data_IF_411433400503
#
_entry.id   IF_411433400503
#
_cell.length_a   1.000
_cell.length_b   1.000
_cell.length_c   1.000
_cell.angle_alpha   90.00
_cell.angle_beta   90.00
_cell.angle_gamma   90.00
#
_symmetry.space_group_name_H-M   'P 1'
#
loop_
_entity.id
_entity.type
_entity.pdbx_description
1 polymer ?
#
# COMPACT_ATOMS: atom_id res chain seq x y z
N UNK A 1 4.99 12.34 9.43
CA UNK A 1 6.49 12.18 9.16
C UNK A 1 7.14 11.51 8.11
N UNK A 2 7.49 9.63 8.28
CA UNK A 2 7.48 8.45 7.67
C UNK A 2 6.91 8.28 6.32
N UNK A 3 5.31 8.72 7.25
CA UNK A 3 3.99 7.80 6.07
C UNK A 3 4.09 8.77 5.06
N UNK A 4 4.12 10.25 5.34
CA UNK A 4 4.06 11.57 4.11
C UNK A 4 4.80 10.97 3.06
N UNK A 5 6.17 10.71 3.57
CA UNK A 5 7.11 10.69 2.42
C UNK A 5 6.80 9.50 1.55
N UNK A 6 6.87 8.26 2.81
CA UNK A 6 6.05 6.42 2.11
C UNK A 6 5.60 7.06 0.74
N UNK A 7 3.86 7.30 1.26
CA UNK A 7 2.96 7.40 0.51
C UNK A 7 3.47 8.07 -0.95
N UNK A 8 4.01 9.11 -1.23
CA UNK A 8 4.41 9.61 -2.33
C UNK A 8 5.55 8.77 -3.08
N UNK A 9 6.66 8.25 -2.61
CA UNK A 9 7.20 8.01 -3.14
C UNK A 9 6.42 6.45 -3.57
N UNK A 10 5.60 5.95 -3.22
CA UNK A 10 5.21 4.46 -3.38
C UNK A 10 4.41 4.74 -4.84
N UNK A 11 3.56 5.67 -4.65
CA UNK A 11 2.45 6.22 -5.80
C UNK A 11 3.91 6.27 -7.32
N UNK A 12 4.62 7.34 -6.53
CA UNK A 12 5.77 7.20 -8.24
C UNK A 12 6.17 6.09 -8.55
N UNK A 13 6.56 5.32 -7.36
CA UNK A 13 7.30 3.65 -7.92
C UNK A 13 6.05 2.54 -8.52
N UNK A 14 5.07 3.34 -8.21
CA UNK A 14 3.86 2.09 -9.06
C UNK A 14 3.40 2.21 -9.90
N UNK A 15 3.98 3.76 -10.21
CA UNK A 15 3.65 4.22 -11.76
C UNK A 15 4.68 4.02 -12.73
N UNK A 16 5.68 3.52 -12.50
CA UNK A 16 6.85 2.83 -12.92
C UNK A 16 7.75 3.93 -13.32
N UNK A 17 8.19 4.82 -12.05
CA UNK A 17 8.77 6.16 -11.75
C UNK A 17 10.15 5.88 -10.94
N UNK A 18 10.93 6.44 -11.27
CA UNK A 18 12.15 6.63 -9.82
C UNK A 18 12.03 7.89 -9.26
N UNK A 19 11.62 8.15 -8.12
CA UNK A 19 11.12 8.93 -7.64
C UNK A 19 12.67 9.97 -7.69
N UNK A 20 12.54 11.19 -7.74
CA UNK A 20 13.44 11.91 -6.80
C UNK A 20 13.83 12.90 -6.28
N UNK A 21 12.49 14.23 -6.11
CA UNK A 21 12.15 15.15 -5.03
C UNK A 21 10.85 15.34 -4.65
N UNK A 22 10.78 15.78 -3.64
CA UNK A 22 9.71 16.35 -3.03
C UNK A 22 9.36 17.29 -2.74
N UNK A 23 8.05 18.23 -2.28
CA UNK A 23 7.66 19.07 -1.94
C UNK A 23 7.42 18.35 -0.55
N UNK A 24 7.02 19.19 0.30
CA UNK A 24 6.59 19.02 2.33
C UNK A 24 6.05 20.14 2.28
N UNK A 25 4.83 20.26 2.56
CA UNK A 25 3.52 21.31 3.20
C UNK A 25 3.36 21.13 4.94
N UNK A 26 3.56 21.63 5.46
CA UNK A 26 2.98 21.42 6.85
C UNK A 26 2.25 22.32 7.34
N UNK A 27 1.15 22.02 7.80
CA UNK A 27 0.06 22.33 8.42
C UNK A 27 -0.01 22.60 10.22
N UNK A 28 0.02 23.28 10.89
CA UNK A 28 0.35 22.82 11.87
C UNK A 28 -0.49 23.83 13.02
N UNK A 29 -1.01 23.26 13.97
CA UNK A 29 -2.16 23.73 14.64
C UNK A 29 -1.44 24.36 16.06
N UNK A 30 -1.86 25.77 16.27
CA UNK A 30 -1.43 26.37 17.40
C UNK A 30 -1.16 25.66 18.72
N UNK A 31 -0.12 25.56 19.07
CA UNK A 31 0.41 25.26 20.45
C UNK A 31 0.70 23.70 20.41
N UNK A 32 0.79 23.45 19.17
CA UNK A 32 1.68 21.98 19.00
C UNK A 32 3.10 21.96 19.70
N UNK A 33 3.10 20.94 19.78
CA UNK A 33 4.25 20.45 21.02
C UNK A 33 5.95 20.74 19.85
N UNK A 34 7.02 21.52 19.95
CA UNK A 34 8.07 21.73 19.54
C UNK A 34 8.98 20.24 19.33
N UNK A 35 8.94 19.64 20.17
CA UNK A 35 9.50 18.23 20.24
C UNK A 35 8.76 17.64 19.72
N UNK A 36 7.28 17.67 19.71
CA UNK A 36 6.82 16.97 18.68
C UNK A 36 6.99 16.71 17.22
N UNK A 37 6.57 18.30 16.72
CA UNK A 37 7.38 19.08 15.64
C UNK A 37 8.72 18.37 15.10
N UNK A 38 9.79 18.43 16.04
CA UNK A 38 10.77 17.83 15.74
C UNK A 38 10.94 16.38 15.73
N UNK A 39 10.25 15.46 16.36
CA UNK A 39 10.72 14.13 15.68
C UNK A 39 9.74 13.85 14.47
N UNK A 40 9.01 14.49 13.78
CA UNK A 40 8.13 14.31 12.63
C UNK A 40 9.10 14.55 11.66
N UNK A 41 9.78 16.05 11.82
CA UNK A 41 10.72 16.53 10.75
C UNK A 41 11.96 15.85 10.49
N UNK A 42 12.76 15.24 12.03
CA UNK A 42 13.53 13.77 11.96
C UNK A 42 13.40 12.55 11.51
N UNK A 43 12.23 11.96 11.03
CA UNK A 43 11.36 11.30 10.79
C UNK A 43 11.41 11.27 9.40
N UNK A 44 10.93 12.74 8.51
CA UNK A 44 10.79 12.74 7.10
C UNK A 44 12.60 12.80 6.73
N UNK A 45 13.38 13.57 7.62
CA UNK A 45 15.15 13.56 6.72
C UNK A 45 15.36 12.30 6.61
N UNK A 46 15.10 11.41 7.87
CA UNK A 46 15.52 9.78 8.28
C UNK A 46 14.75 8.90 6.65
N UNK A 47 13.72 9.22 6.43
CA UNK A 47 12.80 8.23 5.22
C UNK A 47 13.17 8.81 4.17
N UNK A 48 13.07 10.26 3.85
CA UNK A 48 14.23 11.09 2.15
C UNK A 48 15.49 9.74 2.17
N UNK A 49 16.12 10.17 3.25
CA UNK A 49 17.55 9.19 3.13
C UNK A 49 17.94 8.14 2.56
N UNK A 50 16.63 7.00 3.37
CA UNK A 50 16.36 5.55 2.91
C UNK A 50 16.13 5.45 1.71
N UNK A 51 14.87 6.25 1.08
CA UNK A 51 14.63 6.60 -0.26
C UNK A 51 15.25 6.89 -0.75
N UNK A 52 16.68 7.41 -0.40
CA UNK A 52 17.48 8.50 -1.89
C UNK A 52 16.44 9.57 -2.80
N UNK A 53 15.75 10.09 -1.77
CA UNK A 53 15.23 11.43 -2.48
C UNK A 53 15.16 12.63 -2.03
N UNK A 54 14.85 13.69 -2.53
CA UNK A 54 15.42 15.13 -1.58
C UNK A 54 13.90 15.83 -1.41
N UNK A 55 13.91 16.87 -0.04
CA UNK A 55 12.74 17.00 -0.33
C UNK A 55 13.62 18.77 -0.76
N UNK A 56 12.88 19.61 -1.59
CA UNK A 56 13.62 20.52 -2.68
C UNK A 56 13.09 21.51 -2.07
N UNK A 57 11.83 21.82 -1.99
CA UNK A 57 10.95 22.74 -1.38
C UNK A 57 9.21 22.22 -0.18
N UNK A 58 8.86 23.15 0.16
CA UNK A 58 8.33 23.26 1.07
C UNK A 58 7.41 24.48 0.92
N UNK A 59 6.35 24.30 2.14
CA UNK A 59 5.69 25.75 3.00
C UNK A 59 5.32 25.12 4.39
N UNK A 60 5.16 26.12 5.36
CA UNK A 60 4.81 26.17 6.49
C UNK A 60 3.83 27.16 7.13
N UNK A 61 2.60 26.43 7.31
CA UNK A 61 1.11 27.51 8.28
C UNK A 61 1.42 26.73 9.68
N UNK A 62 1.05 27.89 10.12
CA UNK A 62 0.50 27.96 11.52
C UNK A 62 -1.20 28.28 11.52
N UNK A 63 -1.85 27.83 11.94
CA UNK A 63 -3.77 27.85 12.12
C UNK A 63 -3.80 27.90 13.11
N UNK A 64 -4.69 28.64 13.73
CA UNK A 64 -5.27 28.47 15.07
C UNK A 64 -6.07 27.77 15.62
N UNK A 65 -5.75 27.84 16.91
CA UNK A 65 -6.43 26.44 17.95
C UNK A 65 -7.74 26.17 17.60
N UNK A 66 -7.91 25.06 17.04
CA UNK A 66 -8.86 24.43 16.76
C UNK A 66 -9.66 24.15 15.15
N UNK A 67 -8.14 24.92 14.40
CA UNK A 67 -8.19 24.83 13.12
C UNK A 67 -7.88 23.53 12.42
N UNK A 68 -6.99 22.80 12.50
CA UNK A 68 -6.34 22.02 12.35
C UNK A 68 -6.39 20.72 13.61
N UNK A 69 -6.79 19.61 13.58
CA UNK A 69 -6.38 18.57 14.70
C UNK A 69 -5.19 18.36 14.43
N UNK A 70 -4.09 19.08 15.03
CA UNK A 70 -3.09 18.91 15.11
C UNK A 70 -1.78 19.25 14.08
N UNK A 71 -1.54 18.42 13.50
CA UNK A 71 -0.52 18.59 12.23
C UNK A 71 -0.76 17.98 10.85
N UNK A 72 -0.96 18.80 9.67
CA UNK A 72 -1.36 17.60 8.43
C UNK A 72 0.18 17.96 7.48
N UNK A 73 0.18 17.44 7.10
CA UNK A 73 1.61 17.17 6.42
C UNK A 73 0.93 16.75 4.84
N UNK A 74 1.58 17.43 3.58
CA UNK A 74 1.23 16.95 2.59
C UNK A 74 2.36 17.00 1.60
N UNK A 75 2.64 15.99 0.73
CA UNK A 75 4.00 15.97 -0.18
C UNK A 75 3.21 15.75 -1.65
N UNK A 76 4.27 16.28 -2.37
CA UNK A 76 4.07 16.22 -3.64
C UNK A 76 5.38 15.49 -4.38
N UNK A 77 5.08 14.72 -5.26
CA UNK A 77 6.78 14.29 -5.46
C UNK A 77 6.77 14.03 -7.13
N UNK A 78 8.13 14.49 -7.66
CA UNK A 78 8.56 13.68 -8.76
C UNK A 78 9.27 12.94 -9.32
N UNK A 79 9.59 12.33 -10.14
CA UNK A 79 10.69 11.25 -10.37
C UNK A 79 10.66 11.13 -12.22
N UNK A 80 11.64 10.22 -12.35
CA UNK A 80 12.08 9.84 -14.06
C UNK A 80 11.71 8.53 -14.08
N UNK A 81 11.12 8.57 -15.57
CA UNK A 81 10.07 7.46 -16.01
C UNK A 81 11.33 6.25 -16.47
N UNK A 82 11.32 5.23 -15.51
CA UNK A 82 12.53 3.81 -15.98
C UNK A 82 12.25 3.70 -17.46
N UNK A 83 13.75 3.70 -18.71
CA UNK A 83 13.20 3.58 -19.89
C UNK A 83 13.14 1.76 -20.46
N UNK A 84 12.00 1.86 -21.11
CA UNK A 84 11.54 0.50 -21.87
C UNK A 84 10.64 0.17 -20.46
N UNK A 85 9.76 0.84 -19.26
CA UNK A 85 8.92 0.52 -18.42
C UNK A 85 8.08 0.81 -19.13
N UNK A 86 7.15 -0.14 -19.26
CA UNK A 86 5.36 -0.05 -19.65
C UNK A 86 4.56 -0.49 -18.36
N UNK A 87 3.78 0.63 -17.20
CA UNK A 87 3.12 -0.02 -16.46
C UNK A 87 1.86 0.69 -17.11
N UNK A 88 0.91 -0.45 -17.81
CA UNK A 88 -0.38 0.08 -17.95
C UNK A 88 -1.78 -0.85 -17.49
N UNK A 89 -2.80 -0.30 -17.06
CA UNK A 89 -4.00 -1.00 -16.98
C UNK A 89 -4.50 -1.89 -18.09
N UNK A 90 -4.44 -1.27 -19.36
CA UNK A 90 -4.79 -1.86 -20.44
C UNK A 90 -3.43 -3.08 -21.31
N UNK A 91 -2.40 -3.34 -20.62
CA UNK A 91 -1.88 -4.45 -20.77
C UNK A 91 -2.65 -5.76 -19.95
N UNK A 92 -3.32 -5.72 -19.36
CA UNK A 92 -3.80 -6.64 -18.43
C UNK A 92 -4.54 -7.16 -18.86
N UNK A 93 -4.15 -8.85 -19.56
CA UNK A 93 -4.55 -9.93 -20.19
C UNK A 93 -5.23 -11.19 -19.19
N UNK A 94 -6.14 -11.62 -19.57
CA UNK A 94 -6.62 -13.27 -18.57
C UNK A 94 -5.28 -14.39 -18.59
N UNK A 95 -5.13 -14.81 -17.65
CA UNK A 95 -4.19 -15.53 -17.13
C UNK A 95 -2.75 -15.41 -16.40
N UNK A 96 -2.92 -13.34 -16.49
CA UNK A 96 -1.90 -13.06 -15.76
C UNK A 96 -2.10 -12.98 -14.45
N UNK A 97 -0.77 -13.47 -13.41
CA UNK A 97 -0.30 -13.60 -12.23
C UNK A 97 -0.99 -12.40 -11.62
N UNK A 98 -1.43 -12.68 -9.95
CA UNK A 98 -1.79 -11.56 -9.12
C UNK A 98 -0.52 -11.79 -8.02
N UNK A 99 0.39 -10.92 -7.74
CA UNK A 99 1.37 -10.71 -6.64
C UNK A 99 1.02 -9.86 -5.72
N UNK A 100 1.25 -10.46 -4.42
CA UNK A 100 1.43 -9.03 -3.08
C UNK A 100 2.91 -8.97 -2.50
N UNK A 101 3.45 -8.13 -2.22
CA UNK A 101 4.82 -8.28 -1.97
C UNK A 101 5.08 -8.55 -0.77
N UNK A 102 4.16 -8.87 0.16
CA UNK A 102 3.94 -9.65 1.61
C UNK A 102 2.38 -9.95 2.26
N UNK A 103 2.79 -9.59 3.75
CA UNK A 103 1.27 -9.71 4.64
C UNK A 103 0.76 -8.44 4.53
N UNK A 104 -0.53 -8.87 4.81
CA UNK A 104 -1.12 -7.31 4.63
C UNK A 104 -2.23 -7.14 6.15
N UNK A 105 -2.66 -6.09 6.25
CA UNK A 105 -3.47 -5.44 7.04
C UNK A 105 -3.25 -4.44 8.70
N UNK A 106 -1.23 -4.81 8.51
CA UNK A 106 -0.48 -4.14 9.49
C UNK A 106 -1.01 -2.88 9.70
N UNK A 107 -0.30 -1.92 8.58
CA UNK A 107 -0.89 -0.65 9.26
C UNK A 107 -2.35 -0.19 9.86
N UNK A 108 -3.34 -0.66 9.18
CA UNK A 108 -4.36 -0.21 9.82
C UNK A 108 -4.65 -1.00 10.89
N UNK A 109 -4.05 -1.69 11.59
CA UNK A 109 -4.24 -2.36 12.44
C UNK A 109 -3.58 -2.02 13.87
N UNK A 110 -2.18 -1.21 13.18
CA UNK A 110 -1.37 -0.42 14.52
C UNK A 110 -2.26 0.94 14.74
N UNK A 111 -2.27 1.53 13.64
CA UNK A 111 -3.66 2.86 13.44
C UNK A 111 -4.65 2.75 14.98
N UNK A 112 -4.72 1.52 14.44
CA UNK A 112 -6.11 1.31 15.51
C UNK A 112 -6.01 0.89 17.08
N UNK A 113 -4.72 0.24 16.85
CA UNK A 113 -4.45 0.02 18.64
C UNK A 113 -4.35 1.06 19.25
N UNK A 114 -3.27 2.33 18.05
CA UNK A 114 -2.81 2.79 18.92
C UNK A 114 -3.82 4.45 18.74
N UNK A 115 -5.15 4.63 19.11
CA UNK A 115 -6.09 5.34 19.09
C UNK A 115 -6.88 4.39 20.55
N UNK A 116 -6.32 3.74 20.92
CA UNK A 116 -6.28 3.97 23.04
C UNK A 116 -8.13 3.45 22.98
N UNK A 117 -8.84 3.61 21.77
CA UNK A 117 -10.44 3.15 22.01
C UNK A 117 -10.93 1.60 22.39
N UNK A 118 -9.96 0.51 22.04
CA UNK A 118 -10.08 -0.51 22.09
C UNK A 118 -9.07 -1.02 23.29
N UNK A 119 -9.50 -1.84 24.03
CA UNK A 119 -8.30 -2.19 25.48
C UNK A 119 -7.54 -3.91 25.50
N UNK A 120 -7.61 -3.56 23.88
CA UNK A 120 -7.26 -4.62 22.94
C UNK A 120 -5.11 -4.71 22.92
N UNK A 121 -4.53 -5.06 23.55
CA UNK A 121 -3.41 -5.06 23.65
C UNK A 121 -2.55 -5.98 23.00
N UNK A 122 -2.01 -5.59 21.75
CA UNK A 122 -1.17 -6.30 20.62
C UNK A 122 -0.36 -5.60 20.44
N UNK A 123 1.07 -6.15 20.16
CA UNK A 123 2.10 -5.51 19.55
C UNK A 123 2.40 -5.87 17.77
N UNK A 124 1.24 -4.67 17.25
CA UNK A 124 1.53 -4.40 15.67
C UNK A 124 1.99 -3.34 15.69
N UNK A 125 3.00 -3.65 14.51
CA UNK A 125 3.91 -1.90 13.73
C UNK A 125 3.19 -2.23 12.80
N UNK A 126 3.16 -0.76 12.28
CA UNK A 126 2.72 -0.51 10.84
C UNK A 126 3.87 -0.70 9.55
N UNK A 127 3.24 -1.45 8.52
CA UNK A 127 4.35 -1.69 7.86
C UNK A 127 4.90 -0.42 6.71
N UNK A 128 4.71 0.38 6.91
CA UNK A 128 5.04 1.53 6.70
C UNK A 128 6.28 1.67 5.82
N UNK A 129 6.72 1.96 4.52
CA UNK A 129 8.17 1.57 3.95
C UNK A 129 8.26 2.15 2.52
N UNK A 130 9.18 2.51 2.41
CA UNK A 130 9.64 3.12 0.84
C UNK A 130 9.66 1.84 -0.24
N UNK A 131 9.31 1.73 -1.12
CA UNK A 131 9.47 0.67 -2.07
C UNK A 131 10.15 0.96 -3.22
N UNK A 132 10.65 2.18 -3.50
CA UNK A 132 11.39 2.32 -4.66
C UNK A 132 12.77 1.36 -4.54
N UNK A 133 12.73 0.41 -3.69
CA UNK A 133 13.96 -0.42 -4.02
C UNK A 133 13.96 -2.13 -4.34
N UNK A 134 12.67 -1.77 -3.45
CA UNK A 134 11.58 -3.80 -4.14
C UNK A 134 10.62 -3.43 -5.43
N UNK A 135 10.25 -2.12 -5.89
CA UNK A 135 9.69 -2.20 -7.29
C UNK A 135 10.94 -1.79 -8.46
N UNK A 136 11.59 -1.10 -8.18
CA UNK A 136 13.04 -0.51 -8.73
C UNK A 136 13.71 -2.59 -9.24
N UNK A 137 13.67 -3.24 -8.43
CA UNK A 137 14.57 -4.80 -8.67
C UNK A 137 13.77 -5.26 -9.84
N UNK A 138 12.23 -5.63 -10.00
CA UNK A 138 11.43 -6.12 -10.33
C UNK A 138 10.76 -5.75 -11.90
N UNK A 139 10.98 -4.59 -12.44
CA UNK A 139 10.47 -3.33 -13.65
C UNK A 139 11.16 -4.15 -14.70
N UNK A 140 10.79 -3.92 -15.98
CA UNK A 140 11.08 -5.07 -17.45
C UNK A 140 11.66 -6.56 -16.66
N UNK A 141 10.93 -7.18 -15.79
CA UNK A 141 11.10 -8.52 -15.74
C UNK A 141 9.41 -9.18 -15.74
N UNK A 142 8.64 -8.85 -16.94
CA UNK A 142 7.16 -9.15 -17.19
C UNK A 142 5.94 -8.68 -16.90
N UNK A 143 6.19 -7.58 -15.38
CA UNK A 143 5.49 -6.72 -14.84
C UNK A 143 4.71 -6.33 -15.57
N UNK A 144 2.73 -6.39 -15.72
CA UNK A 144 2.29 -5.03 -16.49
C UNK A 144 1.21 -4.10 -15.20
N UNK A 145 1.29 -4.09 -14.35
CA UNK A 145 0.67 -3.25 -13.75
C UNK A 145 1.21 -2.95 -11.95
N UNK A 146 1.04 -1.90 -11.27
CA UNK A 146 1.42 -2.30 -10.00
C UNK A 146 0.30 -1.08 -9.66
N UNK A 147 0.07 -1.43 -8.32
CA UNK A 147 -0.64 -0.37 -7.47
C UNK A 147 -0.85 -1.01 -5.77
N UNK A 148 -0.10 0.22 -4.76
CA UNK A 148 -0.22 -0.14 -3.54
C UNK A 148 -1.85 0.30 -2.71
N UNK A 149 -1.77 -1.09 -1.99
CA UNK A 149 -3.12 -1.07 -1.53
C UNK A 149 -3.20 -0.50 0.14
N UNK A 150 -3.61 0.86 0.04
CA UNK A 150 -3.70 1.80 0.90
C UNK A 150 -5.10 1.71 1.38
N UNK A 151 -6.09 3.17 1.15
CA UNK A 151 -6.79 2.98 1.44
C UNK A 151 -7.95 2.02 0.71
N UNK A 152 -8.66 1.41 1.67
CA UNK A 152 -9.72 0.10 1.19
C UNK A 152 -8.64 -0.93 1.32
N UNK A 153 -7.48 -1.19 1.13
CA UNK A 153 -6.49 -2.22 1.72
C UNK A 153 -6.63 -3.23 0.22
N UNK A 154 -6.08 -4.24 -0.09
CA UNK A 154 -6.04 -5.21 -1.35
C UNK A 154 -7.74 -5.50 -2.14
N UNK A 155 -8.92 -5.46 -0.80
CA UNK A 155 -10.06 -5.48 -1.91
C UNK A 155 -10.38 -4.26 -2.81
N UNK A 156 -10.14 -3.20 -2.12
CA UNK A 156 -10.71 -2.34 -2.89
C UNK A 156 -9.56 -1.96 -3.78
N UNK A 157 -8.00 -2.13 -4.20
CA UNK A 157 -7.34 -2.19 -4.90
C UNK A 157 -7.90 -3.49 -6.20
N UNK A 158 -7.64 -3.93 -5.64
CA UNK A 158 -8.10 -5.25 -6.09
C UNK A 158 -9.22 -5.01 -7.47
N UNK A 159 -10.64 -4.27 -6.67
CA UNK A 159 -11.72 -4.55 -7.29
C UNK A 159 -11.62 -2.86 -8.06
N UNK A 160 -10.76 -1.95 -8.21
CA UNK A 160 -10.23 -1.09 -9.02
C UNK A 160 -9.31 -1.29 -10.60
N UNK A 161 -8.75 -2.47 -10.22
CA UNK A 161 -7.92 -3.16 -11.17
C UNK A 161 -8.68 -3.80 -11.93
N UNK A 162 -9.92 -4.36 -11.02
CA UNK A 162 -11.02 -5.25 -12.19
C UNK A 162 -12.06 -4.50 -12.66
N UNK A 163 -12.21 -3.19 -12.10
CA UNK A 163 -13.13 -2.37 -12.96
C UNK A 163 -12.16 -1.95 -14.04
N UNK A 164 -11.74 -1.27 -13.81
CA UNK A 164 -10.62 -0.52 -14.88
C UNK A 164 -9.91 -1.10 -15.58
N UNK A 165 -9.20 -2.68 -15.68
CA UNK A 165 -9.45 -3.74 -17.01
C UNK A 165 -10.40 -4.06 -17.61
N UNK A 166 -11.59 -4.13 -17.00
CA UNK A 166 -12.47 -5.02 -17.76
C UNK A 166 -12.44 -6.79 -17.62
N UNK A 167 -11.51 -7.02 -16.47
CA UNK A 167 -11.82 -7.95 -16.33
C UNK A 167 -12.29 -8.35 -15.04
N UNK A 168 -12.11 -9.65 -14.35
CA UNK A 168 -12.48 -10.63 -13.26
C UNK A 168 -11.16 -10.58 -12.44
N UNK A 169 -11.08 -10.90 -11.66
CA UNK A 169 -9.46 -11.41 -10.56
C UNK A 169 -10.16 -12.67 -9.69
N UNK A 170 -9.10 -13.41 -10.11
CA UNK A 170 -9.58 -14.56 -8.95
C UNK A 170 -8.75 -14.73 -7.99
N UNK A 171 -9.11 -14.50 -6.95
CA UNK A 171 -7.84 -14.62 -6.15
C UNK A 171 -8.45 -16.21 -4.75
N UNK A 172 -7.36 -16.45 -3.90
CA UNK A 172 -7.17 -17.79 -2.61
C UNK A 172 -6.92 -17.12 -1.37
N UNK A 173 -7.94 -17.25 -0.92
CA UNK A 173 -7.82 -17.19 0.57
C UNK A 173 -6.53 -17.50 1.11
N UNK A 174 -6.36 -19.04 1.27
CA UNK A 174 -5.54 -19.78 1.67
C UNK A 174 -3.80 -19.18 1.07
N UNK A 175 -4.09 -18.10 0.16
CA UNK A 175 -2.59 -17.95 -0.43
C UNK A 175 -2.02 -16.34 0.52
N UNK A 176 -3.78 -15.93 1.01
CA UNK A 176 -3.38 -14.68 1.31
C UNK A 176 -2.25 -14.30 2.55
N UNK A 177 -1.29 -13.73 2.84
CA UNK A 177 -0.44 -13.91 4.00
C UNK A 177 -0.84 -12.95 5.25
N UNK A 178 -1.59 -13.59 6.29
CA UNK A 178 -2.01 -12.34 7.09
C UNK A 178 -1.26 -12.96 8.37
N UNK A 179 -0.67 -11.93 9.14
CA UNK A 179 -0.24 -12.05 10.46
C UNK A 179 -0.95 -12.40 11.74
N UNK A 180 -0.90 -13.03 12.35
CA UNK A 180 -1.80 -14.28 12.80
C UNK A 180 -2.36 -12.79 14.19
N UNK A 181 -1.22 -11.89 14.84
CA UNK A 181 -1.84 -10.69 15.39
C UNK A 181 -2.61 -9.89 14.72
N UNK A 182 -2.55 -9.64 13.31
CA UNK A 182 -3.56 -9.10 12.55
C UNK A 182 -5.25 -9.96 12.68
N UNK A 183 -4.79 -10.89 12.18
CA UNK A 183 -6.22 -12.01 12.24
C UNK A 183 -6.93 -12.00 13.26
N UNK A 184 -5.90 -11.76 14.60
CA UNK A 184 -6.91 -12.31 16.12
C UNK A 184 -7.91 -11.02 16.45
N UNK A 185 -6.79 -9.18 15.72
CA UNK A 185 -7.42 -7.88 16.14
C UNK A 185 -8.49 -8.08 15.01
N UNK A 186 -8.83 -8.04 13.52
CA UNK A 186 -9.68 -8.33 12.78
C UNK A 186 -11.11 -9.23 12.78
N UNK A 187 -10.54 -10.45 14.30
CA UNK A 187 -11.64 -11.16 14.10
C UNK A 187 -12.38 -10.56 15.40
N UNK A 188 -11.32 -10.03 16.75
CA UNK A 188 -12.24 -9.88 17.85
C UNK A 188 -13.06 -8.33 16.79
N UNK A 189 -12.59 -7.68 16.00
CA UNK A 189 -13.44 -6.44 15.45
C UNK A 189 -14.99 -6.42 14.44
N UNK A 190 -14.44 -8.00 14.62
CA UNK A 190 -15.79 -8.50 13.25
C UNK A 190 -14.83 -7.63 11.66
N UNK A 191 -13.81 -7.36 11.75
CA UNK A 191 -13.20 -6.92 10.44
C UNK A 191 -12.50 -7.41 9.43
N UNK A 192 -12.77 -7.37 8.31
CA UNK A 192 -12.14 -8.04 7.01
C UNK A 192 -10.42 -7.44 7.14
N UNK A 193 -9.45 -8.31 7.17
CA UNK A 193 -7.66 -8.01 7.09
C UNK A 193 -7.67 -7.10 5.42
N UNK A 194 -8.75 -7.82 4.89
CA UNK A 194 -8.46 -7.83 2.76
C UNK A 194 -8.78 -5.76 2.84
N UNK A 195 -9.48 -5.54 3.82
CA UNK A 195 -9.86 -3.76 3.40
C UNK A 195 -9.20 -2.90 4.36
N UNK A 196 -8.14 -3.90 5.54
CA UNK A 196 -7.27 -2.80 6.48
C UNK A 196 -6.32 -2.53 5.12
N UNK A 197 -5.63 -1.21 5.75
CA UNK A 197 -4.83 -0.35 4.86
C UNK A 197 -3.08 -0.72 4.89
N UNK A 198 -2.92 -0.69 4.49
CA UNK A 198 -1.44 -0.71 3.60
C UNK A 198 -0.28 0.22 3.63
N UNK A 199 0.75 0.45 4.18
CA UNK A 199 1.55 1.76 3.54
C UNK A 199 3.58 1.46 3.00
N UNK A 200 3.34 0.08 3.25
CA UNK A 200 4.23 -0.75 2.37
C UNK A 200 4.31 -2.02 1.67
N UNK A 201 2.94 -1.79 1.19
CA UNK A 201 2.62 -3.01 0.37
C UNK A 201 2.63 -2.77 -0.83
N UNK A 202 2.82 -3.45 -2.22
CA UNK A 202 2.59 -3.29 -3.50
C UNK A 202 2.03 -4.78 -4.22
N UNK A 203 1.03 -4.37 -4.50
CA UNK A 203 0.19 -5.46 -5.67
C UNK A 203 0.81 -5.25 -6.78
N UNK A 204 0.82 -6.00 -7.68
CA UNK A 204 1.88 -6.39 -8.92
C UNK A 204 1.14 -7.16 -9.70
N UNK A 205 0.40 -7.03 -11.27
CA UNK A 205 0.68 -7.89 -11.96
C UNK A 205 1.17 -8.24 -13.02
N UNK A 206 1.44 -9.50 -13.18
CA UNK A 206 2.48 -10.17 -14.31
C UNK A 206 1.74 -11.00 -14.78
N UNK A 207 3.18 -11.17 -16.39
CA UNK A 207 2.66 -11.83 -17.31
C UNK A 207 2.72 -13.14 -16.83
N UNK A 208 1.92 -14.66 -17.79
CA UNK A 208 2.08 -15.62 -17.06
C UNK A 208 3.81 -15.75 -18.11
N UNK A 209 4.17 -17.63 -16.82
CA UNK A 209 5.64 -17.90 -17.17
C UNK A 209 6.51 -16.70 -16.78
N UNK A 210 6.28 -15.53 -16.05
CA UNK A 210 7.27 -14.53 -15.82
C UNK A 210 7.13 -14.46 -14.44
N UNK A 211 6.03 -14.86 -13.44
CA UNK A 211 5.77 -14.83 -12.00
C UNK A 211 6.78 -15.11 -11.78
N UNK A 212 7.50 -16.71 -11.83
CA UNK A 212 8.31 -17.25 -10.89
C UNK A 212 9.70 -16.56 -10.26
N UNK A 213 10.26 -15.81 -11.69
CA UNK A 213 11.51 -15.00 -11.53
C UNK A 213 11.17 -13.67 -11.01
N UNK A 214 9.92 -12.95 -11.30
CA UNK A 214 9.50 -11.96 -10.10
C UNK A 214 9.36 -12.20 -8.95
N UNK A 215 8.64 -13.63 -8.36
CA UNK A 215 8.80 -13.69 -7.05
C UNK A 215 9.96 -13.80 -6.68
N UNK A 216 11.29 -14.85 -6.99
CA UNK A 216 12.18 -14.82 -6.73
C UNK A 216 12.91 -13.97 -6.21
N UNK A 217 12.92 -12.47 -7.34
CA UNK A 217 13.73 -11.26 -6.90
C UNK A 217 12.35 -10.69 -6.11
N UNK A 218 11.75 -10.62 -5.75
CA UNK A 218 10.88 -10.10 -4.64
C UNK A 218 11.28 -10.50 -3.14
N UNK A 219 11.65 -12.18 -3.32
CA UNK A 219 11.79 -12.44 -2.18
C UNK A 219 13.07 -12.07 -1.57
N UNK A 220 14.56 -11.92 -2.47
CA UNK A 220 15.49 -11.30 -2.22
C UNK A 220 15.78 -9.90 -1.28
N UNK A 221 14.31 -9.50 -1.22
CA UNK A 221 14.14 -8.13 -0.94
C UNK A 221 14.01 -7.81 0.33
N UNK A 222 14.47 -7.29 1.20
CA UNK A 222 13.73 -7.58 2.46
C UNK A 222 12.25 -6.87 3.03
N UNK A 223 11.75 -5.89 2.47
CA UNK A 223 10.02 -5.98 1.70
C UNK A 223 9.74 -6.97 1.20
N UNK A 224 10.15 -7.67 0.35
CA UNK A 224 9.48 -8.46 -0.47
C UNK A 224 9.67 -10.19 0.08
N UNK A 225 9.90 -10.39 1.23
CA UNK A 225 10.34 -12.14 1.91
C UNK A 225 9.46 -12.73 1.83
N UNK A 226 7.97 -12.27 2.18
CA UNK A 226 6.80 -12.82 2.17
C UNK A 226 5.90 -12.47 0.73
N UNK A 227 6.80 -12.11 -0.40
CA UNK A 227 5.80 -12.03 -1.07
C UNK A 227 5.13 -13.67 -2.08
N UNK A 228 4.05 -13.42 -3.01
CA UNK A 228 3.50 -14.76 -2.67
C UNK A 228 2.53 -14.20 -4.20
N UNK A 229 2.06 -15.13 -4.98
CA UNK A 229 0.81 -15.32 -6.17
C UNK A 229 -0.19 -15.49 -5.78
N UNK A 230 -1.21 -14.93 -5.53
CA UNK A 230 -2.30 -14.87 -4.42
C UNK A 230 -3.30 -15.44 -5.32
N UNK A 231 -3.15 -15.40 -6.18
CA UNK A 231 -4.72 -15.21 -7.98
C UNK A 231 -4.34 -14.98 -9.62
N UNK A 232 -4.89 -14.86 -9.71
CA UNK A 232 -5.10 -14.80 -11.55
C UNK A 232 -5.98 -13.97 -12.44
N UNK A 233 -5.92 -13.09 -13.16
CA UNK A 233 -6.55 -12.58 -14.16
C UNK A 233 -7.61 -13.52 -14.92
N UNK A 234 -8.88 -13.43 -14.74
CA UNK A 234 -9.64 -14.16 -14.92
C UNK A 234 -10.74 -13.69 -16.69
N UNK A 235 -11.10 -14.72 -17.63
CA UNK A 235 -11.56 -14.18 -18.54
C UNK A 235 -12.77 -13.44 -18.88
N UNK A 236 -13.41 -13.72 -17.80
CA UNK A 236 -14.60 -13.33 -17.81
C UNK A 236 -15.07 -11.96 -17.40
N UNK A 237 -15.78 -10.75 -17.74
CA UNK A 237 -15.73 -9.62 -17.64
C UNK A 237 -16.60 -8.56 -17.72
N UNK A 238 -17.12 -9.71 -15.79
CA UNK A 238 -18.01 -9.19 -15.26
C UNK A 238 -17.46 -8.05 -14.50
N UNK A 239 -16.04 -7.57 -14.07
CA UNK A 239 -15.70 -6.31 -13.46
C UNK A 239 -15.43 -6.82 -11.84
N UNK A 240 -15.14 -7.96 -11.59
CA UNK A 240 -15.23 -8.40 -9.99
C UNK A 240 -14.13 -9.25 -9.49
N UNK A 241 -13.86 -9.10 -8.51
CA UNK A 241 -12.99 -9.75 -7.38
C UNK A 241 -13.38 -11.13 -6.91
N UNK A 242 -13.24 -12.21 -6.89
CA UNK A 242 -13.81 -13.52 -6.22
C UNK A 242 -12.41 -14.03 -5.98
N UNK A 243 -13.12 -14.54 -4.18
CA UNK A 243 -12.56 -14.95 -3.22
C UNK A 243 -12.71 -16.52 -3.62
N UNK A 244 -11.72 -17.52 -3.75
CA UNK A 244 -11.87 -18.89 -3.33
C UNK A 244 -11.76 -19.08 -1.71
N UNK A 245 -12.27 -19.49 -0.81
CA UNK A 245 -12.39 -19.48 0.81
C UNK A 245 -11.23 -21.01 0.78
N UNK A 246 -11.25 -21.10 2.32
CA UNK A 246 -10.09 -21.81 2.55
C UNK A 246 -11.10 -23.19 2.48
N UNK A 247 -12.38 -23.40 2.53
CA UNK A 247 -13.13 -24.26 2.73
C UNK A 247 -13.56 -24.97 1.05
N UNK A 248 -12.92 -24.02 -0.01
CA UNK A 248 -13.49 -24.39 -1.26
C UNK A 248 -14.85 -23.67 -2.25
N UNK A 249 -15.08 -23.17 -0.86
CA UNK A 249 -16.29 -21.97 -1.89
C UNK A 249 -16.19 -20.63 -2.23
N UNK A 250 -16.66 -20.11 -3.19
CA UNK A 250 -16.84 -18.67 -3.98
C UNK A 250 -17.54 -17.35 -3.53
N UNK A 251 -16.75 -16.87 -3.30
CA UNK A 251 -17.43 -15.37 -2.68
C UNK A 251 -17.09 -14.40 -3.63
N UNK A 252 -17.78 -13.21 -3.56
CA UNK A 252 -17.50 -11.57 -4.07
C UNK A 252 -16.91 -10.96 -3.12
N UNK A 253 -15.98 -10.21 -3.68
CA UNK A 253 -14.88 -9.44 -2.79
C UNK A 253 -15.45 -8.09 -3.29
N UNK A 254 -16.37 -7.60 -2.55
CA UNK A 254 -17.02 -6.29 -3.06
C UNK A 254 -15.59 -5.10 -2.66
N UNK A 255 -16.02 -3.81 -3.13
CA UNK A 255 -15.38 -2.59 -3.02
C UNK A 255 -15.78 -2.36 -1.58
N UNK A 256 -15.08 -1.41 -1.00
CA UNK A 256 -15.40 -0.94 0.32
C UNK A 256 -16.41 -0.12 0.32
N UNK A 257 -17.81 -0.22 1.18
CA UNK A 257 -18.68 0.78 1.03
C UNK A 257 -18.36 1.44 1.88
N UNK A 258 -17.72 3.11 2.06
CA UNK A 258 -17.72 4.11 2.88
C UNK A 258 -16.04 3.80 3.48
N UNK A 259 -16.12 4.36 4.69
CA UNK A 259 -14.47 4.68 5.59
C UNK A 259 -14.33 3.81 6.71
N UNK A 260 -13.84 2.49 6.57
CA UNK A 260 -13.78 1.55 7.73
C UNK A 260 -13.59 2.48 8.93
N UNK A 261 -12.25 3.14 8.77
CA UNK A 261 -11.28 4.01 9.55
C UNK A 261 -10.96 5.01 9.26
N UNK A 262 -12.16 6.18 9.43
CA UNK A 262 -11.70 7.48 9.27
C UNK A 262 -10.36 8.15 10.00
N UNK A 263 -9.43 9.04 8.88
CA UNK A 263 -7.79 9.45 9.43
C UNK A 263 -6.97 8.31 9.11
N UNK A 264 -7.28 7.21 8.39
CA UNK A 264 -6.27 5.77 8.74
C UNK A 264 -4.82 6.47 8.21
N UNK A 265 -5.02 7.15 6.99
CA UNK A 265 -3.55 7.89 6.33
C UNK A 265 -3.57 9.08 6.27
#
# INVERSE_FOLDING_TARGET
>A
GKLSICGTVNDLCVSGARPRYLSCAVIVEEGFGYSDLEKIVLSVKMTCKKAGVDVITGDFKVVEKGAADKVFITTSGVGDLYQGVSLSIERIRPGDKVIISGTIGEHGAAVLLAREELKFKANISSDCAPLNGLTSAILNKGIKFMRDPTRGGLATTLNEIAIDSGYNIGIEESKIPIKESVRVLCEALGMDPLYMANEGKVVVIVAPGSEGKVLSIMKKHPLGRKSVIIGEVKKERNKRVYLKTRIGGKRIVDMLSGEQLPRIC
#
